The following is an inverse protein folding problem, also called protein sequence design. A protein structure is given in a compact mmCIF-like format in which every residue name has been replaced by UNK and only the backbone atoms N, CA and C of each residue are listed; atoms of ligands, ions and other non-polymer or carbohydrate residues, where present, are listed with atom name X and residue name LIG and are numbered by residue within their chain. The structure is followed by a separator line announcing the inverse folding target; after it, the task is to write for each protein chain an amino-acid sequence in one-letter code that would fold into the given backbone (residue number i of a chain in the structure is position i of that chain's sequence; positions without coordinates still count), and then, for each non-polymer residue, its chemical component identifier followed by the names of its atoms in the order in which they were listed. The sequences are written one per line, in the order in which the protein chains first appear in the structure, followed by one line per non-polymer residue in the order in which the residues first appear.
data_IF_359893415797
#
_entry.id   IF_359893415797
#
_cell.length_a   1.000
_cell.length_b   1.000
_cell.length_c   1.000
_cell.angle_alpha   90.00
_cell.angle_beta   90.00
_cell.angle_gamma   90.00
#
_symmetry.space_group_name_H-M   'P 1'
#
loop_
_entity.id
_entity.type
_entity.pdbx_description
1 polymer ?
#
# COMPACT_ATOMS: atom_id res chain seq x y z
N UNK A 1 12.51 -13.91 -7.86
CA UNK A 1 11.59 -13.89 -8.90
C UNK A 1 11.12 -15.14 -8.60
N UNK A 2 9.63 -15.33 -8.45
CA UNK A 2 8.99 -16.56 -8.95
C UNK A 2 8.03 -16.71 -10.21
N UNK A 3 8.53 -17.72 -10.85
CA UNK A 3 7.44 -18.31 -11.92
C UNK A 3 5.65 -18.00 -11.78
N UNK A 4 4.35 -18.53 -12.60
CA UNK A 4 3.76 -18.31 -12.62
C UNK A 4 3.32 -19.46 -11.84
N UNK A 5 3.68 -20.51 -11.38
CA UNK A 5 3.10 -21.82 -11.11
C UNK A 5 3.56 -21.38 -9.56
N UNK A 6 4.86 -21.51 -9.26
CA UNK A 6 4.82 -21.05 -8.09
C UNK A 6 4.39 -19.94 -7.44
N UNK A 7 4.11 -18.73 -8.00
CA UNK A 7 2.71 -17.83 -7.65
C UNK A 7 1.29 -18.23 -7.46
N UNK A 8 1.10 -19.13 -7.88
CA UNK A 8 -0.25 -19.85 -7.87
C UNK A 8 -0.14 -20.91 -6.67
N UNK A 9 0.73 -21.45 -6.48
CA UNK A 9 1.11 -22.38 -5.01
C UNK A 9 1.64 -21.28 -3.93
N UNK A 10 2.23 -20.55 -4.41
CA UNK A 10 2.07 -19.10 -3.17
C UNK A 10 0.86 -18.95 -2.49
N UNK A 11 0.23 -18.67 -3.80
CA UNK A 11 -1.51 -17.75 -3.02
C UNK A 11 -1.61 -18.74 -2.26
N UNK A 12 -2.09 -20.36 -2.93
CA UNK A 12 -2.61 -21.28 -2.02
C UNK A 12 -2.40 -21.27 -0.72
N UNK A 13 -1.19 -21.56 -0.68
CA UNK A 13 -0.20 -21.63 0.53
C UNK A 13 -0.57 -20.55 1.77
N UNK A 14 -0.30 -19.20 1.20
CA UNK A 14 -0.31 -18.05 2.18
C UNK A 14 -2.31 -17.94 2.40
N UNK A 15 -3.42 -17.88 1.68
CA UNK A 15 -4.42 -18.52 1.71
C UNK A 15 -4.55 -19.21 2.96
N UNK A 16 -3.92 -20.85 2.76
CA UNK A 16 -4.42 -21.98 3.99
C UNK A 16 -3.72 -20.97 5.23
N UNK A 17 -2.60 -20.74 4.87
CA UNK A 17 -2.31 -19.89 6.29
C UNK A 17 -3.22 -18.89 6.88
N UNK A 18 -3.34 -17.41 5.88
CA UNK A 18 -4.70 -16.88 6.53
C UNK A 18 -5.96 -17.37 7.19
N UNK A 19 -6.31 -18.27 6.79
CA UNK A 19 -7.25 -19.14 7.13
C UNK A 19 -7.20 -19.61 8.74
N UNK A 20 -5.89 -20.71 8.56
CA UNK A 20 -5.14 -21.39 9.77
C UNK A 20 -5.51 -20.28 10.98
N UNK A 21 -4.95 -18.96 11.06
CA UNK A 21 -4.97 -17.61 11.40
C UNK A 21 -6.53 -16.96 11.92
N UNK A 22 -7.10 -17.23 11.27
CA UNK A 22 -8.45 -16.73 11.30
C UNK A 22 -8.75 -17.76 12.36
N UNK A 23 -9.15 -18.62 11.85
CA UNK A 23 -9.91 -19.95 13.32
C UNK A 23 -9.02 -19.64 14.32
N UNK A 24 -7.82 -19.57 14.68
CA UNK A 24 -7.14 -19.55 16.07
C UNK A 24 -7.93 -17.99 16.44
N UNK A 25 -7.31 -16.76 15.58
CA UNK A 25 -7.39 -15.22 16.71
C UNK A 25 -9.49 -15.44 16.74
N UNK A 26 -10.21 -16.15 15.85
CA UNK A 26 -11.57 -16.19 16.62
C UNK A 26 -11.60 -16.70 17.56
N UNK A 27 -10.96 -18.00 18.22
CA UNK A 27 -11.07 -18.22 19.14
C UNK A 27 -10.21 -17.69 19.96
N UNK A 28 -9.49 -16.96 20.25
CA UNK A 28 -8.88 -16.04 21.22
C UNK A 28 -10.01 -14.97 21.78
N UNK A 29 -10.83 -14.43 20.72
CA UNK A 29 -11.38 -13.65 21.04
C UNK A 29 -10.69 -11.84 21.00
N UNK A 30 -9.64 -11.89 20.84
CA UNK A 30 -9.54 -10.38 20.81
C UNK A 30 -9.61 -9.45 19.32
N UNK A 31 -10.52 -8.73 19.59
CA UNK A 31 -11.08 -8.31 18.33
C UNK A 31 -10.38 -7.88 17.12
N UNK A 32 -8.69 -6.55 17.89
CA UNK A 32 -8.07 -6.32 17.27
C UNK A 32 -6.35 -7.15 16.50
N UNK A 33 -6.57 -8.71 17.32
CA UNK A 33 -6.17 -9.59 16.63
C UNK A 33 -6.32 -10.20 15.90
N UNK A 34 -7.95 -10.03 15.63
CA UNK A 34 -8.25 -10.82 14.43
C UNK A 34 -9.05 -10.00 13.24
N UNK A 35 -9.14 -8.38 13.31
CA UNK A 35 -8.69 -7.61 12.38
C UNK A 35 -7.47 -7.53 11.42
N UNK A 36 -6.07 -8.75 11.99
CA UNK A 36 -5.21 -8.88 10.85
C UNK A 36 -5.54 -10.23 10.11
N UNK A 37 -6.61 -10.84 10.53
CA UNK A 37 -7.01 -11.46 9.56
C UNK A 37 -7.61 -11.20 8.12
N UNK A 38 -7.63 -9.44 8.43
CA UNK A 38 -8.57 -8.74 7.77
C UNK A 38 -7.93 -7.95 6.42
N UNK A 39 -6.40 -8.08 7.27
CA UNK A 39 -5.48 -7.39 6.72
C UNK A 39 -5.06 -8.41 5.51
N UNK A 40 -4.81 -9.89 5.91
CA UNK A 40 -3.90 -10.87 5.39
C UNK A 40 -5.07 -10.79 4.35
N UNK A 41 -6.46 -10.97 4.14
CA UNK A 41 -7.18 -11.49 3.26
C UNK A 41 -7.28 -10.38 1.93
N UNK A 42 -7.26 -8.92 2.50
CA UNK A 42 -6.67 -8.05 1.73
C UNK A 42 -5.36 -8.36 0.62
N UNK A 43 -4.60 -8.38 1.59
CA UNK A 43 -3.42 -8.32 0.91
C UNK A 43 -3.40 -9.73 -0.12
N UNK A 44 -3.72 -11.02 0.12
CA UNK A 44 -4.48 -11.91 -0.62
C UNK A 44 -4.82 -11.37 -1.61
N UNK A 45 -5.70 -10.53 -1.91
CA UNK A 45 -6.73 -10.23 -2.75
C UNK A 45 -5.86 -9.51 -3.81
N UNK A 46 -4.74 -8.87 -3.63
CA UNK A 46 -4.24 -7.79 -3.89
C UNK A 46 -2.94 -8.58 -4.98
N UNK A 47 -2.57 -9.82 -4.32
CA UNK A 47 -1.46 -10.76 -4.80
C UNK A 47 -2.22 -11.67 -5.77
N UNK A 48 -3.32 -11.67 -5.88
CA UNK A 48 -4.36 -12.41 -6.60
C UNK A 48 -4.60 -11.35 -7.83
N UNK A 49 -4.69 -10.31 -7.54
CA UNK A 49 -4.59 -9.31 -8.89
C UNK A 49 -3.58 -9.17 -9.45
N UNK A 50 -2.55 -8.97 -8.87
CA UNK A 50 -0.94 -8.70 -9.44
C UNK A 50 -0.78 -10.37 -10.18
N UNK A 51 -0.92 -11.45 -9.84
CA UNK A 51 -0.45 -12.48 -10.33
C UNK A 51 -1.52 -12.49 -11.61
N UNK A 52 -2.83 -12.40 -11.66
CA UNK A 52 -3.73 -12.55 -12.67
C UNK A 52 -3.09 -11.28 -14.02
N UNK A 53 -2.09 -10.13 -13.67
CA UNK A 53 -1.66 -9.48 -15.03
C UNK A 53 -0.08 -9.98 -14.68
N UNK A 54 0.14 -10.89 -14.85
CA UNK A 54 1.87 -11.47 -14.74
C UNK A 54 2.95 -10.79 -13.80
N UNK A 55 2.58 -10.07 -12.79
CA UNK A 55 3.17 -9.50 -12.25
C UNK A 55 3.60 -10.17 -11.03
N UNK A 56 4.70 -10.67 -10.71
CA UNK A 56 5.85 -11.26 -9.56
C UNK A 56 5.15 -10.60 -7.98
N UNK A 57 4.46 -11.01 -7.03
CA UNK A 57 3.92 -10.27 -6.19
C UNK A 57 5.19 -10.29 -5.08
N UNK A 58 5.96 -11.46 -5.66
CA UNK A 58 6.84 -11.69 -3.78
C UNK A 58 8.01 -10.72 -4.53
N UNK A 59 8.58 -10.05 -5.72
CA UNK A 59 8.76 -9.03 -5.77
C UNK A 59 7.78 -7.59 -5.45
N UNK A 60 7.38 -7.85 -5.10
CA UNK A 60 6.48 -5.87 -4.89
C UNK A 60 6.69 -5.58 -3.54
N UNK A 61 7.90 -5.18 -3.05
CA UNK A 61 8.05 -4.37 -1.60
C UNK A 61 9.37 -3.53 -1.85
N UNK A 62 9.83 -2.81 -1.21
CA UNK A 62 10.46 -1.18 -0.94
C UNK A 62 11.52 -1.54 -1.22
N UNK A 63 12.36 -3.09 -1.26
CA UNK A 63 13.48 -3.20 -1.50
C UNK A 63 13.84 -3.35 -2.48
N UNK A 64 12.62 -3.93 -3.61
CA UNK A 64 13.04 -4.09 -4.78
C UNK A 64 12.49 -2.58 -5.85
N UNK A 65 11.62 -1.68 -5.24
CA UNK A 65 11.26 -0.96 -5.86
C UNK A 65 10.23 -1.32 -6.08
N UNK A 66 9.19 -2.02 -6.06
CA UNK A 66 7.97 -2.40 -7.03
C UNK A 66 6.96 -2.43 -6.25
N UNK A 67 5.78 -1.49 -6.60
CA UNK A 67 4.59 -1.28 -5.44
C UNK A 67 4.27 -2.51 -5.91
N UNK A 68 3.31 -3.27 -4.82
CA UNK A 68 1.89 -4.14 -4.93
C UNK A 68 1.00 -3.05 -6.26
N UNK A 69 0.16 -3.33 -6.98
CA UNK A 69 -0.65 -2.90 -7.28
C UNK A 69 -2.40 -3.02 -6.31
N UNK A 70 -2.29 -1.85 -5.57
CA UNK A 70 -3.68 -1.57 -5.31
C UNK A 70 -5.23 -1.09 -5.62
N UNK A 71 -6.04 -1.61 -5.58
CA UNK A 71 -7.53 -0.75 -5.76
C UNK A 71 -7.43 0.36 -4.81
N UNK A 72 -8.22 1.31 -5.31
CA UNK A 72 -8.66 2.30 -4.09
C UNK A 72 -9.13 2.01 -2.78
N UNK A 73 -9.91 1.04 -3.01
CA UNK A 73 -10.87 0.48 -2.19
C UNK A 73 -9.86 -0.34 -1.35
N UNK A 74 -8.97 -1.30 -1.57
CA UNK A 74 -8.42 -1.89 -1.00
C UNK A 74 -7.42 -0.88 -0.16
N UNK A 75 -7.22 0.03 -0.60
CA UNK A 75 -6.39 0.69 0.56
C UNK A 75 -7.13 1.67 1.51
N UNK A 76 -8.39 1.86 1.40
CA UNK A 76 -9.28 2.32 2.32
C UNK A 76 -9.58 1.21 3.29
N UNK A 77 -9.97 -0.22 2.61
CA UNK A 77 -10.34 -1.24 3.69
C UNK A 77 -9.22 -1.41 4.49
N UNK A 78 -7.59 -1.05 3.63
CA UNK A 78 -6.58 -1.80 4.63
C UNK A 78 -5.95 -0.34 5.81
N UNK A 79 -6.56 0.59 5.68
CA UNK A 79 -6.71 1.70 6.43
C UNK A 79 -7.34 1.35 7.50
N UNK A 80 -8.35 1.15 7.30
CA UNK A 80 -9.69 1.16 8.45
C UNK A 80 -9.15 -0.30 9.12
N UNK A 81 -8.56 -1.41 8.88
CA UNK A 81 -8.34 -2.65 9.48
C UNK A 81 -7.09 -2.10 10.59
N UNK A 82 -6.33 -1.20 10.18
CA UNK A 82 -4.93 -0.79 10.53
C UNK A 82 -5.30 0.16 11.37
N UNK A 83 -6.55 1.07 11.52
CA UNK A 83 -7.17 1.88 12.30
C UNK A 83 -7.91 1.02 13.64
N UNK A 84 -8.37 -0.27 13.31
CA UNK A 84 -8.72 -0.96 14.32
C UNK A 84 -8.00 -1.60 15.39
N UNK A 85 -6.43 -1.92 14.52
CA UNK A 85 -5.97 -2.49 15.45
C UNK A 85 -4.94 -1.68 16.19
N UNK A 86 -4.77 -0.18 15.76
CA UNK A 86 -3.53 0.12 16.62
C UNK A 86 -4.46 1.77 16.97
N UNK A 87 -5.92 2.09 16.97
CA UNK A 87 -6.38 3.07 17.18
C UNK A 87 -6.00 4.43 17.02
N UNK A 88 -5.48 4.49 16.13
CA UNK A 88 -4.84 5.83 15.26
C UNK A 88 -3.56 6.24 15.27
N UNK A 89 -3.03 5.29 16.33
CA UNK A 89 -1.33 5.51 16.21
C UNK A 89 -0.67 5.44 14.86
N UNK A 90 -0.53 6.04 14.44
CA UNK A 90 0.28 6.51 13.09
C UNK A 90 1.10 5.72 12.56
N UNK A 91 0.01 4.58 11.35
CA UNK A 91 1.29 3.79 11.12
C UNK A 91 2.08 4.12 9.79
N UNK A 92 1.63 5.39 9.12
CA UNK A 92 2.28 5.66 7.93
C UNK A 92 1.88 7.53 7.54
N UNK A 93 3.06 7.91 7.57
CA UNK A 93 2.88 9.21 7.01
C UNK A 93 2.89 9.20 5.63
N UNK A 94 2.05 9.78 5.18
CA UNK A 94 1.79 9.93 3.40
C UNK A 94 2.23 11.08 3.41
N UNK A 95 3.23 11.32 2.58
CA UNK A 95 4.19 12.78 2.57
C UNK A 95 2.88 13.60 1.29
N UNK A 96 2.58 14.45 1.79
CA UNK A 96 1.67 15.52 1.04
C UNK A 96 2.64 15.58 -0.47
N UNK A 97 1.40 15.98 -1.56
CA UNK A 97 1.90 16.10 -2.73
C UNK A 97 2.40 17.34 -2.87
N UNK A 98 3.68 17.39 -3.02
CA UNK A 98 4.61 18.48 -2.58
C UNK A 98 3.89 19.68 -3.93
N UNK A 99 2.94 21.00 -2.91
CA UNK A 99 2.70 21.67 -3.67
C UNK A 99 4.12 22.23 -4.77
N UNK A 100 3.92 22.31 -5.43
CA UNK A 100 4.84 22.81 -6.42
C UNK A 100 4.83 24.24 -6.26
N UNK A 101 5.42 24.68 -5.75
CA UNK A 101 5.40 26.40 -5.53
C UNK A 101 5.89 26.79 -7.11
N UNK A 102 5.08 27.80 -7.42
CA UNK A 102 5.06 28.30 -8.40
C UNK A 102 6.27 29.08 -8.76
N UNK A 103 7.29 29.38 -9.94
CA UNK A 103 8.30 29.40 -10.23
C UNK A 103 7.91 31.33 -9.86
N UNK A 104 9.25 31.17 -9.05
CA UNK A 104 8.89 33.05 -8.52
C UNK A 104 9.67 33.83 -9.83
N UNK A 105 8.32 34.89 -10.26
CA UNK A 105 8.66 35.77 -11.60
C UNK A 105 10.33 36.56 -11.51
N UNK A 106 11.09 36.10 -11.92
CA UNK A 106 12.27 36.88 -11.65
C UNK A 106 12.25 38.74 -12.37
N UNK A 107 11.56 39.33 -11.47
CA UNK A 107 12.17 40.97 -11.87
C UNK A 107 12.97 41.54 -12.11
N UNK A 108 13.16 41.23 -13.98
CA UNK A 108 14.85 41.96 -14.29
C UNK A 108 14.37 43.44 -14.21
N UNK A 109 14.76 44.26 -13.85
CA UNK A 109 15.10 45.39 -12.99
C UNK A 109 14.92 46.10 -14.76
N UNK A 110 14.37 47.17 -15.87
CA UNK A 110 14.52 47.59 -16.67
C UNK A 110 15.37 49.11 -15.68
N UNK A 111 15.97 49.60 -16.04
CA UNK A 111 16.79 50.50 -15.82
C UNK A 111 16.26 50.94 -16.91
N UNK A 112 16.00 52.60 -16.42
CA UNK A 112 15.68 53.97 -17.12
C UNK A 112 16.61 54.35 -17.83
N UNK A 113 16.21 54.54 -18.91
CA UNK A 113 17.43 55.47 -19.74
C UNK A 113 16.47 56.68 -20.29
N UNK A 114 17.01 57.74 -19.57
CA UNK A 114 16.27 58.91 -20.17
C UNK A 114 16.88 59.35 -21.64
N UNK A 115 16.07 59.63 -22.20
CA UNK A 115 15.56 60.57 -23.35
C UNK A 115 15.39 62.15 -23.42
N UNK A 116 16.15 63.06 -23.79
CA UNK A 116 15.96 64.59 -23.80
C UNK A 116 16.69 64.67 -22.67
#
# INVERSE_FOLDING_TARGET
MMDASEREQALRAMRASADAFYRSAVQIGVHPFIEFSGLMNEYLLACAQAHAQGIDFSECNRHSGQALPLHPVMSDYINEKLECIFSGAKVLDVPAPESGEPPQARTTGISDQHVV
#
